data_IF_485437354041
#
_entry.id   IF_485437354041
#
_cell.length_a   1.000
_cell.length_b   1.000
_cell.length_c   1.000
_cell.angle_alpha   90.00
_cell.angle_beta   90.00
_cell.angle_gamma   90.00
#
_symmetry.space_group_name_H-M   'P 1'
#
loop_
_entity.id
_entity.type
_entity.pdbx_description
1 polymer ?
#
# COMPACT_ATOMS: atom_id res chain seq x y z
N UNK A 1 17.43 -19.39 0.22
CA UNK A 1 15.72 -19.72 0.14
C UNK A 1 14.48 -18.10 -0.04
N UNK A 2 13.96 -18.56 -0.62
CA UNK A 2 12.80 -17.54 -0.47
C UNK A 2 11.21 -17.47 0.31
N UNK A 3 11.36 -17.01 1.52
CA UNK A 3 10.21 -17.54 2.42
C UNK A 3 9.24 -16.42 1.36
N UNK A 4 7.89 -17.06 2.04
CA UNK A 4 6.43 -16.16 1.30
C UNK A 4 5.65 -16.08 2.64
N UNK A 5 5.48 -14.80 2.56
CA UNK A 5 4.10 -14.69 4.01
C UNK A 5 2.83 -13.97 3.26
N UNK A 6 1.96 -14.65 4.06
CA UNK A 6 0.47 -14.18 3.37
C UNK A 6 -0.11 -13.53 4.74
N UNK A 7 -0.29 -12.27 4.20
CA UNK A 7 -0.74 -10.75 5.26
C UNK A 7 -2.64 -10.94 4.89
N UNK A 8 -2.97 -10.21 6.10
CA UNK A 8 -4.54 -9.83 5.97
C UNK A 8 -4.12 -7.98 5.65
N UNK A 9 -4.85 -8.22 4.78
CA UNK A 9 -4.75 -6.23 4.59
C UNK A 9 -5.85 -5.55 4.11
N UNK A 10 -6.30 -4.13 4.67
CA UNK A 10 -7.80 -3.75 4.21
C UNK A 10 -7.06 -2.39 3.47
N UNK A 11 -8.30 -1.98 2.14
CA UNK A 11 -7.67 -0.96 1.45
C UNK A 11 -8.21 0.42 2.06
N UNK A 12 -7.34 1.46 2.49
CA UNK A 12 -7.62 2.50 3.06
C UNK A 12 -8.16 3.83 2.31
N UNK A 13 -7.13 4.24 1.09
CA UNK A 13 -7.04 4.83 0.06
C UNK A 13 -6.43 4.46 -0.81
N UNK A 14 -6.64 5.37 -1.72
CA UNK A 14 -5.90 5.25 -3.26
C UNK A 14 -5.36 6.65 -3.86
N UNK A 15 -4.34 6.54 -4.82
CA UNK A 15 -3.79 7.65 -5.52
C UNK A 15 -4.16 7.20 -6.38
N UNK A 16 -4.72 8.24 -8.01
CA UNK A 16 -5.67 8.52 -9.05
C UNK A 16 -4.28 8.60 -9.94
N UNK A 17 -3.43 9.51 -9.35
CA UNK A 17 -2.54 9.71 -10.40
C UNK A 17 -1.21 10.12 -9.35
N UNK A 18 0.19 10.21 -10.15
CA UNK A 18 1.22 10.88 -9.68
C UNK A 18 1.35 12.14 -8.96
N UNK A 19 -0.10 13.07 -9.61
CA UNK A 19 -0.51 14.63 -9.43
C UNK A 19 -0.91 14.28 -7.69
N UNK A 20 -2.02 13.51 -7.92
CA UNK A 20 -2.58 12.92 -6.38
C UNK A 20 -1.59 12.75 -5.01
N UNK A 21 -0.59 11.76 -5.71
CA UNK A 21 0.09 11.22 -4.33
C UNK A 21 1.17 12.69 -3.96
N UNK A 22 1.97 13.61 -4.88
CA UNK A 22 2.31 14.55 -4.70
C UNK A 22 1.30 15.92 -3.99
N UNK A 23 0.57 15.75 -4.55
CA UNK A 23 -0.49 16.76 -3.48
C UNK A 23 -0.67 16.53 -2.30
N UNK A 24 -1.70 15.06 -2.14
CA UNK A 24 -2.00 14.93 -1.09
C UNK A 24 -1.84 13.65 -0.17
N UNK A 25 -0.44 13.01 -0.59
CA UNK A 25 -0.03 11.92 0.15
C UNK A 25 0.13 12.46 2.02
N UNK A 26 0.67 13.57 2.32
CA UNK A 26 0.92 13.68 3.71
C UNK A 26 -0.87 13.89 4.34
N UNK A 27 -1.33 14.76 3.58
CA UNK A 27 -2.83 14.60 3.92
C UNK A 27 -3.30 13.19 4.35
N UNK A 28 -3.34 12.04 3.61
CA UNK A 28 -4.18 10.56 3.11
C UNK A 28 -3.31 9.79 4.19
N UNK A 29 -1.96 9.88 4.36
CA UNK A 29 -0.79 9.72 5.79
C UNK A 29 -1.89 9.58 7.17
N UNK A 30 -2.04 11.62 7.81
CA UNK A 30 -2.04 11.66 8.77
C UNK A 30 -2.84 10.85 9.73
N UNK A 31 -4.30 10.31 9.35
CA UNK A 31 -4.53 9.61 10.02
C UNK A 31 -4.03 7.88 10.39
N UNK A 32 -3.39 7.89 9.98
CA UNK A 32 -2.55 6.74 10.31
C UNK A 32 -0.98 7.00 10.92
N UNK A 33 -0.52 8.07 10.87
CA UNK A 33 0.61 8.40 11.05
C UNK A 33 1.73 7.38 10.88
N UNK A 34 2.74 7.32 11.86
CA UNK A 34 3.79 6.14 11.93
C UNK A 34 3.59 4.78 12.86
N UNK A 35 2.25 4.48 13.04
CA UNK A 35 1.93 3.45 13.83
C UNK A 35 1.15 2.29 13.10
N UNK A 36 0.65 2.32 12.30
CA UNK A 36 -0.14 1.35 10.87
C UNK A 36 1.32 1.43 9.70
N UNK A 37 1.81 0.26 9.83
CA UNK A 37 2.55 -0.51 8.66
C UNK A 37 1.31 -0.51 6.83
N UNK A 38 1.42 0.51 6.25
CA UNK A 38 0.53 0.92 5.30
C UNK A 38 1.46 0.43 3.70
N UNK A 39 1.30 -0.19 3.25
CA UNK A 39 2.47 -0.39 1.50
C UNK A 39 0.96 0.09 0.84
N UNK A 40 2.16 0.65 -0.35
CA UNK A 40 1.68 1.30 -1.39
C UNK A 40 1.87 0.44 -2.27
N UNK A 41 0.62 -0.27 -3.25
CA UNK A 41 0.51 -1.37 -4.58
C UNK A 41 -0.03 -0.63 -5.58
N UNK A 42 0.57 -1.26 -7.18
CA UNK A 42 0.13 -0.45 -8.11
C UNK A 42 -0.77 -1.66 -8.72
N UNK A 43 -1.18 -1.41 -9.96
CA UNK A 43 -2.69 -2.44 -10.51
C UNK A 43 -1.90 -3.52 -11.08
N UNK A 44 -0.02 -3.58 -10.70
CA UNK A 44 0.69 -4.95 -11.41
C UNK A 44 0.88 -5.56 -10.36
N UNK A 45 0.30 -5.56 -8.96
CA UNK A 45 0.96 -5.56 -7.89
C UNK A 45 2.20 -5.33 -7.52
N UNK A 46 3.15 -4.22 -7.75
CA UNK A 46 4.27 -3.77 -7.75
C UNK A 46 4.22 -2.70 -6.76
N UNK A 47 4.96 -3.11 -5.52
CA UNK A 47 5.45 -2.30 -4.15
C UNK A 47 5.37 -0.91 -4.78
N UNK A 48 5.16 0.68 -4.15
CA UNK A 48 5.77 1.54 -4.22
C UNK A 48 6.14 2.16 -3.37
N UNK A 49 7.20 2.28 -2.85
CA UNK A 49 7.62 2.85 -1.59
C UNK A 49 8.12 4.52 -1.74
N UNK A 50 8.77 4.90 -2.89
CA UNK A 50 8.92 6.36 -3.17
C UNK A 50 8.64 7.17 -4.36
N UNK A 51 8.89 8.12 -4.78
CA UNK A 51 8.39 8.84 -5.67
C UNK A 51 8.59 8.50 -7.26
N UNK A 52 10.48 7.55 -7.40
CA UNK A 52 10.43 6.81 -8.50
C UNK A 52 9.50 5.86 -8.89
N UNK A 53 8.83 5.42 -7.93
CA UNK A 53 8.52 4.14 -8.27
C UNK A 53 6.54 4.77 -8.30
N UNK A 54 6.59 5.92 -7.71
CA UNK A 54 5.34 6.39 -8.44
C UNK A 54 5.27 6.89 -9.93
N UNK A 55 6.34 7.52 -9.64
CA UNK A 55 6.87 7.93 -11.06
C UNK A 55 6.49 7.00 -12.20
N UNK A 56 7.52 5.53 -11.68
CA UNK A 56 7.37 4.22 -12.91
C UNK A 56 6.12 4.14 -13.28
N UNK A 57 5.01 4.20 -11.90
CA UNK A 57 3.55 3.62 -12.38
C UNK A 57 3.01 4.86 -13.07
N UNK A 58 3.27 6.08 -13.48
CA UNK A 58 3.26 7.33 -14.01
C UNK A 58 3.36 6.42 -15.72
N UNK A 59 4.75 6.36 -15.94
CA UNK A 59 4.92 6.27 -17.10
C UNK A 59 4.64 4.85 -17.60
N UNK A 60 3.98 4.00 -16.85
CA UNK A 60 3.75 2.47 -17.37
C UNK A 60 2.08 2.21 -17.36
N UNK A 61 0.99 3.32 -16.97
CA UNK A 61 -0.26 3.35 -16.67
C UNK A 61 -0.55 2.90 -15.84
N UNK A 62 -0.05 2.53 -14.28
CA UNK A 62 -0.18 1.42 -13.16
C UNK A 62 -1.29 2.28 -12.21
N UNK A 63 -2.04 3.22 -12.40
CA UNK A 63 -2.51 4.01 -11.64
C UNK A 63 -3.74 2.97 -11.64
N UNK A 64 -4.87 3.07 -10.66
CA UNK A 64 -4.61 3.64 -9.09
C UNK A 64 -3.87 2.67 -8.30
N UNK A 65 -2.76 3.82 -7.80
CA UNK A 65 -2.01 3.27 -6.69
C UNK A 65 -2.89 2.67 -5.59
N UNK A 66 -3.02 1.67 -4.69
CA UNK A 66 -4.07 1.41 -3.52
C UNK A 66 -2.94 1.23 -2.52
N UNK A 67 -3.53 1.71 -1.54
CA UNK A 67 -2.36 2.10 -0.31
C UNK A 67 -3.57 1.17 1.04
N UNK A 68 -2.56 0.01 1.31
CA UNK A 68 -2.95 -1.10 1.99
C UNK A 68 -2.39 -0.68 3.53
N UNK A 69 -3.94 -1.17 4.75
CA UNK A 69 -3.17 -1.19 5.73
C UNK A 69 -3.01 -2.28 6.27
N UNK A 70 -1.90 -2.84 6.44
CA UNK A 70 -1.10 -4.31 6.99
C UNK A 70 -2.17 -4.42 8.35
N UNK A 71 -3.06 -5.54 8.52
CA UNK A 71 -3.61 -6.08 9.73
C UNK A 71 -2.68 -7.34 10.63
N UNK A 72 -2.73 -6.87 11.83
CA UNK A 72 -1.92 -8.12 12.24
C UNK A 72 -2.74 -9.32 12.41
N UNK A 73 -2.51 -10.28 11.69
CA UNK A 73 -3.33 -11.82 12.20
C UNK A 73 -2.71 -12.41 13.36
N UNK A 74 -3.51 -12.79 14.08
CA UNK A 74 -3.82 -13.37 15.21
C UNK A 74 -4.52 -14.53 15.06
N UNK A 75 -3.54 -15.65 14.46
CA UNK A 75 -3.83 -16.86 13.97
C UNK A 75 -4.01 -17.68 15.53
N UNK A 76 -5.40 -17.33 16.33
CA UNK A 76 -5.63 -18.29 17.15
C UNK A 76 -6.05 -19.66 15.86
N UNK A 77 -5.68 -20.40 15.75
CA UNK A 77 -5.91 -22.02 15.55
C UNK A 77 -5.89 -22.57 16.77
N UNK A 78 -7.76 -22.46 17.33
CA UNK A 78 -8.42 -23.36 18.19
C UNK A 78 -8.60 -24.24 16.92
N UNK A 79 -7.86 -25.63 17.25
CA UNK A 79 -8.48 -26.62 16.62
C UNK A 79 -9.46 -27.17 17.79
N UNK A 80 -10.63 -27.53 17.34
CA UNK A 80 -11.75 -28.24 18.21
C UNK A 80 -12.16 -29.83 17.32
#
# INVERSE_FOLDING_TARGET
MNETLTLNAEVVFEFKSYFDWINNASNKFKPYGNRFPIVCVNTEGKICHNGADFMYSLQNNLYPIKAYLLQRAVNLQNEL
#
